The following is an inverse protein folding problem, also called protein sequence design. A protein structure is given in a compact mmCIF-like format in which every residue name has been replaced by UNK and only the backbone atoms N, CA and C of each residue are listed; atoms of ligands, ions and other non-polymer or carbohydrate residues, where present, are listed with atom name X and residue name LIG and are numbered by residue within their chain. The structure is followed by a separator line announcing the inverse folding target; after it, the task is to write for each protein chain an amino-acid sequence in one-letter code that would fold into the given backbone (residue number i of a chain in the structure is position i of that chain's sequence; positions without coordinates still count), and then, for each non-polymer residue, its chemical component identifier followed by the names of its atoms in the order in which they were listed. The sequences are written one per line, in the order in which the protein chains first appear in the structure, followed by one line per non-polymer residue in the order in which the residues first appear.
data_IF_404152940869
#
_entry.id   IF_404152940869
#
_cell.length_a   1.000
_cell.length_b   1.000
_cell.length_c   1.000
_cell.angle_alpha   90.00
_cell.angle_beta   90.00
_cell.angle_gamma   90.00
#
_symmetry.space_group_name_H-M   'P 1'
#
loop_
_entity.id
_entity.type
_entity.pdbx_description
1 polymer ?
#
# COMPACT_ATOMS: atom_id res chain seq x y z
N UNK A 1 -2.02 -21.50 -8.03
CA UNK A 1 -2.30 -20.09 -8.79
C UNK A 1 -3.66 -19.37 -7.90
N UNK A 2 -3.50 -18.73 -7.25
CA UNK A 2 -4.91 -17.80 -6.32
C UNK A 2 -5.93 -17.98 -7.24
N UNK A 3 -6.97 -18.64 -6.71
CA UNK A 3 -8.26 -18.35 -7.59
C UNK A 3 -8.95 -17.39 -6.99
N UNK A 4 -9.02 -15.84 -7.49
CA UNK A 4 -9.52 -14.76 -6.91
C UNK A 4 -10.98 -14.98 -7.60
N UNK A 5 -11.89 -15.66 -6.68
CA UNK A 5 -13.17 -15.30 -6.63
C UNK A 5 -13.67 -14.83 -5.64
N UNK A 6 -14.30 -13.73 -6.50
CA UNK A 6 -15.13 -12.80 -5.86
C UNK A 6 -15.89 -13.11 -4.50
N UNK A 7 -15.68 -12.16 -3.62
CA UNK A 7 -16.06 -12.28 -2.07
C UNK A 7 -16.25 -10.48 -2.18
N UNK A 8 -17.55 -9.80 -1.47
CA UNK A 8 -17.91 -8.45 -1.31
C UNK A 8 -17.55 -7.71 -2.27
N UNK A 9 -18.64 -7.46 -3.29
CA UNK A 9 -18.66 -6.26 -3.58
C UNK A 9 -19.10 -5.45 -2.48
N UNK A 10 -17.93 -4.27 -1.68
CA UNK A 10 -18.59 -3.60 -1.01
C UNK A 10 -19.86 -2.39 -1.68
N UNK A 11 -20.84 -2.73 -1.79
CA UNK A 11 -22.28 -2.01 -2.36
C UNK A 11 -21.72 -0.54 -2.42
N UNK A 12 -22.32 -0.49 -3.51
CA UNK A 12 -22.04 0.78 -4.09
C UNK A 12 -23.63 1.64 -2.36
N UNK A 13 -23.03 2.23 -1.74
CA UNK A 13 -23.83 2.30 -0.45
C UNK A 13 -23.25 3.71 -0.12
N UNK A 14 -22.46 5.07 -0.68
CA UNK A 14 -22.88 5.96 0.02
C UNK A 14 -22.46 7.36 -0.94
N UNK A 15 -23.22 7.45 -1.70
CA UNK A 15 -23.14 9.19 -2.46
C UNK A 15 -23.05 10.05 -1.46
N UNK A 16 -21.38 10.40 -0.43
CA UNK A 16 -21.26 11.51 -0.39
C UNK A 16 -19.96 11.93 -0.32
N UNK A 17 -20.03 13.47 -1.38
CA UNK A 17 -18.87 14.18 -1.33
C UNK A 17 -17.87 14.10 -2.54
N UNK A 18 -18.18 13.15 -4.23
CA UNK A 18 -17.69 13.67 -5.25
C UNK A 18 -15.98 12.91 -5.15
N UNK A 19 -16.32 11.81 -3.87
CA UNK A 19 -14.50 10.91 -3.62
C UNK A 19 -14.71 9.48 -4.54
N UNK A 20 -13.97 9.56 -5.66
CA UNK A 20 -14.10 8.47 -6.27
C UNK A 20 -12.99 7.27 -5.72
N UNK A 21 -13.28 5.52 -5.42
CA UNK A 21 -13.23 4.79 -4.96
C UNK A 21 -12.29 3.68 -6.24
N UNK A 22 -11.25 3.77 -6.18
CA UNK A 22 -10.45 2.48 -7.29
C UNK A 22 -10.24 1.39 -6.52
N UNK A 23 -10.47 0.16 -7.00
CA UNK A 23 -9.77 -1.21 -6.40
C UNK A 23 -8.58 -1.44 -7.59
N UNK A 24 -7.43 -2.07 -6.89
CA UNK A 24 -6.91 -2.47 -7.13
C UNK A 24 -5.83 -3.85 -7.35
N UNK A 25 -6.69 -5.00 -8.29
CA UNK A 25 -6.07 -6.18 -7.87
C UNK A 25 -5.30 -6.78 -9.02
N UNK A 26 -4.71 -5.87 -9.76
CA UNK A 26 -4.20 -6.70 -11.37
C UNK A 26 -2.41 -5.69 -11.18
N UNK A 27 -1.36 -6.65 -11.31
CA UNK A 27 -0.23 -5.81 -11.47
C UNK A 27 0.20 -4.26 -11.99
N UNK A 28 -1.06 -4.48 -13.42
CA UNK A 28 -0.86 -2.96 -14.03
C UNK A 28 -1.73 -1.80 -13.68
N UNK A 29 -2.69 -1.97 -13.05
CA UNK A 29 -3.31 -0.58 -11.96
C UNK A 29 -2.18 -0.74 -10.92
N UNK A 30 -1.87 -1.50 -10.30
CA UNK A 30 -0.62 -1.00 -9.69
C UNK A 30 0.17 -0.58 -9.84
N UNK A 31 0.85 -0.30 -11.06
CA UNK A 31 1.83 -0.05 -11.30
C UNK A 31 1.49 1.12 -12.01
N UNK A 32 0.52 1.62 -12.87
CA UNK A 32 0.19 2.81 -13.17
C UNK A 32 0.04 3.60 -11.74
N UNK A 33 -0.82 3.12 -10.82
CA UNK A 33 -1.18 3.90 -9.25
C UNK A 33 0.82 4.65 -8.79
N UNK A 34 1.53 3.38 -8.83
CA UNK A 34 2.84 3.93 -8.35
C UNK A 34 3.37 5.19 -9.49
N UNK A 35 3.12 5.15 -10.73
CA UNK A 35 3.52 6.39 -11.45
C UNK A 35 2.90 8.00 -10.90
N UNK A 36 1.63 7.43 -10.39
CA UNK A 36 0.14 8.75 -10.24
C UNK A 36 1.03 9.14 -8.64
N UNK A 37 1.43 8.13 -7.73
CA UNK A 37 1.60 8.82 -6.85
C UNK A 37 2.94 9.76 -6.65
N UNK A 38 3.78 9.10 -7.88
CA UNK A 38 4.95 9.86 -7.89
C UNK A 38 5.17 11.58 -8.35
N UNK A 39 3.88 11.86 -9.15
CA UNK A 39 3.92 12.73 -9.81
C UNK A 39 3.30 13.76 -8.79
N UNK A 40 2.73 13.49 -7.91
CA UNK A 40 1.68 13.98 -6.92
C UNK A 40 2.49 15.57 -6.40
N UNK A 41 1.87 16.65 -5.78
CA UNK A 41 2.44 17.56 -5.19
C UNK A 41 2.46 17.62 -4.08
N UNK A 42 3.93 18.70 -3.77
CA UNK A 42 4.75 18.62 -2.48
C UNK A 42 3.19 19.26 -1.29
N UNK A 43 2.16 19.18 -1.52
CA UNK A 43 1.58 19.73 -0.63
C UNK A 43 1.05 19.00 0.35
N UNK A 44 1.91 19.30 1.46
CA UNK A 44 1.49 18.00 2.91
C UNK A 44 -0.04 17.96 3.23
N UNK A 45 -0.90 16.94 3.53
CA UNK A 45 -0.27 15.90 3.29
C UNK A 45 -1.20 15.42 2.06
N UNK A 46 -0.11 14.94 0.90
CA UNK A 46 -0.63 14.32 -0.53
C UNK A 46 -1.22 13.18 -0.53
N UNK A 47 -0.64 12.41 0.38
CA UNK A 47 -1.44 10.68 0.96
C UNK A 47 -1.70 10.24 1.87
N UNK A 48 -3.05 10.01 2.71
CA UNK A 48 -3.57 9.66 3.59
C UNK A 48 -3.73 7.86 3.98
N UNK A 49 -2.49 7.33 4.48
CA UNK A 49 -2.20 5.47 4.41
C UNK A 49 -3.28 4.66 5.33
N UNK A 50 -3.67 3.97 5.64
CA UNK A 50 -4.61 2.60 6.02
C UNK A 50 -4.27 1.78 5.74
N UNK A 51 -4.02 1.10 6.62
CA UNK A 51 -4.17 -1.03 6.52
C UNK A 51 -4.92 -1.58 7.19
N UNK A 52 -5.55 -1.99 6.16
CA UNK A 52 -7.18 -2.89 6.58
C UNK A 52 -6.99 -4.62 6.57
N UNK A 53 -7.06 -5.98 7.47
CA UNK A 53 -7.23 -6.85 7.49
C UNK A 53 -8.40 -7.49 8.13
N UNK A 54 -9.05 -8.05 8.05
CA UNK A 54 -9.93 -8.76 8.37
C UNK A 54 -9.38 -10.59 8.90
N UNK A 55 -8.48 -10.11 9.84
CA UNK A 55 -8.26 -11.29 10.63
C UNK A 55 -6.57 -11.51 11.22
N UNK A 56 -6.60 -12.00 12.09
CA UNK A 56 -5.78 -11.68 13.18
C UNK A 56 -3.70 -11.90 12.98
N UNK A 57 -3.59 -12.22 11.45
CA UNK A 57 -2.16 -12.35 10.86
C UNK A 57 -2.20 -12.22 9.18
N UNK A 58 -2.97 -11.58 8.96
CA UNK A 58 -2.87 -11.13 7.23
C UNK A 58 -3.96 -9.95 6.78
N UNK A 59 -2.56 -9.20 6.62
CA UNK A 59 -2.78 -8.15 5.43
C UNK A 59 -3.57 -8.03 4.31
N UNK A 60 -4.75 -7.68 4.40
CA UNK A 60 -5.61 -7.75 3.37
C UNK A 60 -5.95 -6.89 1.88
N UNK A 61 -6.13 -5.44 2.76
CA UNK A 61 -5.83 -4.41 2.25
C UNK A 61 -4.95 -3.08 2.43
N UNK A 62 -4.18 -2.07 1.92
CA UNK A 62 -3.57 -1.38 2.02
C UNK A 62 -4.23 0.09 1.24
N UNK A 63 -4.92 1.32 1.76
CA UNK A 63 -5.48 1.94 1.26
C UNK A 63 -4.67 3.44 1.63
N UNK A 64 -5.09 3.83 0.36
CA UNK A 64 -4.54 5.23 -0.15
C UNK A 64 -5.62 6.07 -0.41
N UNK A 65 -5.99 7.09 0.49
CA UNK A 65 -6.44 8.51 0.16
C UNK A 65 -5.70 9.50 -0.63
N UNK A 66 -6.04 9.98 -1.62
CA UNK A 66 -5.12 11.03 -2.72
C UNK A 66 -5.84 12.03 -2.47
N UNK A 67 -6.29 12.75 -1.52
CA UNK A 67 -6.59 14.24 -1.55
C UNK A 67 -6.66 15.00 -3.04
N UNK A 68 -5.66 15.52 -3.13
CA UNK A 68 -5.72 16.07 -4.89
C UNK A 68 -6.15 15.50 -5.97
N UNK A 69 -6.35 14.42 -5.44
CA UNK A 69 -7.01 13.47 -6.88
C UNK A 69 -8.51 13.22 -6.21
N UNK A 70 -8.76 13.17 -5.11
CA UNK A 70 -10.32 12.87 -4.59
C UNK A 70 -10.57 11.64 -4.97
N UNK A 71 -9.36 10.79 -4.72
CA UNK A 71 -9.31 9.10 -5.02
C UNK A 71 -9.53 8.30 -3.61
N UNK A 72 -9.61 7.70 -3.24
CA UNK A 72 -9.79 6.27 -2.45
C UNK A 72 -8.92 5.15 -3.42
N UNK A 73 -7.72 5.20 -3.18
CA UNK A 73 -7.27 3.69 -4.06
C UNK A 73 -7.29 2.38 -2.83
N UNK A 74 -7.82 1.82 -2.94
CA UNK A 74 -7.50 0.15 -2.30
C UNK A 74 -6.82 -0.99 -2.87
N UNK A 75 -5.63 -1.34 -2.32
CA UNK A 75 -5.03 -1.88 -3.01
C UNK A 75 -5.39 -3.95 -2.11
N UNK A 76 -5.76 -4.29 -3.40
CA UNK A 76 -5.98 -6.13 -2.78
C UNK A 76 -4.60 -6.75 -2.91
N UNK A 77 -4.24 -6.97 -1.78
CA UNK A 77 -3.14 -7.58 -0.87
C UNK A 77 -3.24 -9.20 -1.10
N UNK A 78 -4.52 -9.64 -0.85
CA UNK A 78 -4.99 -11.40 -1.52
C UNK A 78 -4.97 -11.81 -2.62
N UNK A 79 -5.52 -10.64 -4.05
CA UNK A 79 -5.19 -11.00 -5.21
C UNK A 79 -3.85 -10.83 -5.64
N UNK A 80 -3.16 -9.31 -5.37
CA UNK A 80 -1.59 -8.68 -5.71
C UNK A 80 -0.46 -10.15 -4.51
N UNK A 81 -0.85 -10.50 -4.07
CA UNK A 81 0.26 -11.39 -3.56
C UNK A 81 1.16 -10.63 -2.65
N UNK A 82 2.29 -11.15 -2.15
CA UNK A 82 3.34 -10.90 -1.26
C UNK A 82 4.15 -9.76 -2.57
N UNK A 83 3.93 -9.92 -3.96
CA UNK A 83 4.75 -9.46 -4.30
C UNK A 83 4.43 -8.00 -4.68
N UNK A 84 3.55 -7.75 -4.37
CA UNK A 84 2.75 -6.07 -4.27
C UNK A 84 3.63 -4.77 -3.62
N UNK A 85 4.47 -5.33 -3.07
CA UNK A 85 5.46 -4.25 -2.02
C UNK A 85 6.54 -3.83 -2.96
N UNK A 86 7.00 -4.72 -3.77
CA UNK A 86 8.42 -5.25 -4.61
C UNK A 86 8.01 -4.83 -5.85
N UNK A 87 6.80 -4.63 -6.66
CA UNK A 87 6.44 -4.24 -7.85
C UNK A 87 6.49 -3.24 -8.12
N UNK A 88 7.78 -3.19 -9.61
CA UNK A 88 7.87 -1.90 -9.92
C UNK A 88 7.40 -1.19 -11.05
N UNK A 89 7.17 -0.01 -10.86
CA UNK A 89 6.41 0.52 -12.03
C UNK A 89 7.38 0.90 -13.04
N UNK A 90 6.93 1.56 -14.14
CA UNK A 90 7.74 1.79 -15.47
C UNK A 90 9.19 3.22 -14.89
N UNK A 91 8.97 3.67 -14.42
CA UNK A 91 9.59 4.68 -13.85
C UNK A 91 10.71 3.98 -12.22
N UNK A 92 10.83 2.55 -12.44
CA UNK A 92 11.78 1.90 -11.59
C UNK A 92 11.15 2.02 -10.15
N UNK A 93 9.94 2.96 -9.93
CA UNK A 93 10.09 3.03 -8.40
C UNK A 93 8.77 1.63 -7.82
N UNK A 94 8.75 1.31 -6.84
CA UNK A 94 8.31 -0.03 -6.02
C UNK A 94 7.21 0.94 -4.87
N UNK A 95 6.43 0.27 -4.87
CA UNK A 95 5.00 0.75 -3.71
C UNK A 95 5.99 0.91 -2.15
N UNK A 96 6.94 -0.13 -2.16
CA UNK A 96 8.02 0.05 -0.63
C UNK A 96 8.79 1.61 -0.46
N UNK A 97 9.13 1.99 -2.03
CA UNK A 97 10.36 2.64 -2.06
C UNK A 97 9.22 4.12 -1.93
N UNK A 98 8.17 4.02 -2.93
CA UNK A 98 6.92 4.97 -2.53
C UNK A 98 6.84 5.46 -1.11
N UNK A 99 6.59 4.68 -0.46
CA UNK A 99 5.81 4.25 1.24
C UNK A 99 7.43 4.80 1.88
N UNK A 100 8.61 4.83 1.56
CA UNK A 100 9.69 5.20 2.20
C UNK A 100 10.52 6.48 1.74
N UNK A 101 10.02 7.26 0.61
CA UNK A 101 10.33 8.71 -0.13
C UNK A 101 9.72 9.62 0.86
N UNK A 102 10.81 10.40 1.63
CA UNK A 102 10.14 11.55 2.57
C UNK A 102 9.86 12.95 1.27
N UNK A 103 10.22 12.97 0.18
CA UNK A 103 9.67 13.68 -0.54
C UNK A 103 7.82 13.81 -1.40
N UNK A 104 7.43 12.88 -0.50
CA UNK A 104 6.28 12.39 -0.68
C UNK A 104 5.70 12.72 1.09
N UNK A 105 5.13 13.81 1.04
CA UNK A 105 4.46 14.03 2.43
C UNK A 105 2.88 13.13 2.69
N UNK A 106 3.55 12.08 3.57
CA UNK A 106 2.02 11.03 4.15
C UNK A 106 1.90 10.99 5.05
N UNK A 107 0.72 10.87 5.57
CA UNK A 107 0.30 10.49 7.18
C UNK A 107 -0.46 8.92 7.24
N UNK A 108 0.34 8.26 8.30
CA UNK A 108 -0.60 6.99 8.32
C UNK A 108 -1.37 6.76 9.42
N UNK A 109 -2.10 5.96 9.45
CA UNK A 109 -3.39 6.07 10.63
C UNK A 109 -3.02 4.22 11.22
N UNK A 110 -2.76 3.05 10.45
CA UNK A 110 -2.73 2.37 11.01
C UNK A 110 -1.14 1.99 11.09
N UNK A 111 -0.65 2.55 11.98
CA UNK A 111 0.83 2.73 12.03
C UNK A 111 1.65 0.80 12.36
N UNK A 112 0.41 -0.01 12.79
CA UNK A 112 0.93 -1.32 13.27
C UNK A 112 0.48 -2.06 12.08
N UNK A 113 -0.41 -2.25 11.33
CA UNK A 113 -0.09 -2.78 10.28
C UNK A 113 0.76 -2.18 9.17
N UNK A 114 0.38 -1.15 8.56
CA UNK A 114 2.10 -0.69 8.13
C UNK A 114 3.73 -1.27 8.40
N UNK A 115 3.67 -1.11 9.86
CA UNK A 115 4.93 -1.33 10.07
C UNK A 115 5.08 -2.85 9.93
N UNK A 116 4.10 -3.71 10.18
CA UNK A 116 4.04 -5.22 9.75
C UNK A 116 3.91 -5.49 8.16
N UNK A 117 3.45 -4.51 7.63
CA UNK A 117 3.98 -4.73 6.05
C UNK A 117 5.66 -4.67 5.74
N UNK A 118 5.73 -3.38 5.80
CA UNK A 118 7.01 -3.00 5.41
C UNK A 118 8.54 -3.79 6.62
N UNK A 119 8.14 -4.28 7.42
CA UNK A 119 9.08 -5.31 7.64
C UNK A 119 8.74 -7.11 8.16
N UNK A 120 7.97 -7.23 7.78
CA UNK A 120 7.05 -8.70 7.88
C UNK A 120 8.14 -9.46 6.40
N UNK A 121 8.28 -8.84 5.20
CA UNK A 121 9.16 -9.37 4.05
C UNK A 121 10.86 -9.18 4.64
N UNK A 122 11.38 -8.98 6.27
CA UNK A 122 13.06 -8.92 6.60
C UNK A 122 12.86 -10.38 7.26
N UNK A 123 13.02 -11.58 6.74
CA UNK A 123 13.37 -12.46 7.26
C UNK A 123 13.60 -13.97 5.76
N UNK A 124 14.97 -13.59 5.57
CA UNK A 124 15.60 -14.63 5.96
C UNK A 124 17.22 -14.82 5.77
N UNK A 125 17.75 -13.31 5.92
CA UNK A 125 19.16 -13.15 6.01
C UNK A 125 19.75 -11.94 6.28
N UNK A 126 19.18 -11.35 6.83
CA UNK A 126 19.74 -9.53 7.25
C UNK A 126 19.86 -9.15 8.85
N UNK A 127 18.83 -10.29 9.22
CA UNK A 127 17.92 -9.85 10.36
C UNK A 127 19.15 -10.35 11.29
N UNK A 128 19.93 -10.99 11.43
CA UNK A 128 21.04 -11.64 12.41
C UNK A 128 22.07 -10.35 12.22
N UNK A 129 21.96 -9.72 11.37
CA UNK A 129 23.47 -8.47 10.96
C UNK A 129 22.90 -7.37 12.02
N UNK A 130 21.93 -7.08 11.71
CA UNK A 130 21.33 -5.86 12.73
C UNK A 130 21.19 -6.49 14.19
N UNK A 131 20.98 -7.40 14.59
CA UNK A 131 20.71 -7.94 16.38
C UNK A 131 22.13 -8.10 16.58
N UNK A 132 23.11 -8.53 15.61
CA UNK A 132 24.88 -8.91 15.93
C UNK A 132 24.87 -7.91 16.43
N UNK A 133 24.98 -6.55 15.63
CA UNK A 133 25.36 -5.22 15.72
C UNK A 133 24.93 -4.20 16.95
N UNK A 134 24.37 -5.08 17.75
CA UNK A 134 23.52 -4.21 19.22
C UNK A 134 23.90 -4.91 20.16
N UNK A 135 24.75 -5.99 20.56
CA UNK A 135 25.06 -6.40 21.64
C UNK A 135 27.24 -6.02 20.92
N UNK A 136 27.00 -5.10 22.15
CA UNK A 136 28.52 -5.25 23.06
C UNK A 136 28.69 -5.74 24.05
#
# INVERSE_FOLDING_TARGET
MANCHSSHSIGDSAQENGLSTVEIRWTHQLKQLLQDLDTLPVKPPSIYLDASGVGQDQLLNLQFLVPPKKTLYVIDMGCLGATVLFTVSDNGKSLRLILKLKAIPKIGFDIRGMSRLLFMHRDDRQSKKFLAGLRK
#
